data_IF_686369436064
#
_entry.id   IF_686369436064
#
_cell.length_a   1.000
_cell.length_b   1.000
_cell.length_c   1.000
_cell.angle_alpha   90.00
_cell.angle_beta   90.00
_cell.angle_gamma   90.00
#
_symmetry.space_group_name_H-M   'P 1'
#
loop_
_entity.id
_entity.type
_entity.pdbx_description
1 polymer ?
#
# COMPACT_ATOMS: atom_id res chain seq x y z
N UNK A 1 27.15 4.91 4.92
CA UNK A 1 25.63 4.27 4.72
C UNK A 1 24.93 5.41 3.99
N UNK A 2 24.39 4.78 3.06
CA UNK A 2 23.17 5.94 2.63
C UNK A 2 21.98 5.72 3.16
N UNK A 3 21.53 6.91 3.84
CA UNK A 3 19.97 7.06 4.73
C UNK A 3 19.04 7.87 3.68
N UNK A 4 17.87 6.68 3.81
CA UNK A 4 16.76 7.26 2.70
C UNK A 4 16.02 8.69 3.01
N UNK A 5 16.27 9.89 2.60
CA UNK A 5 15.77 11.24 2.76
C UNK A 5 14.62 11.83 1.95
N UNK A 6 13.80 12.43 2.46
CA UNK A 6 12.58 12.94 2.20
C UNK A 6 13.50 14.47 1.28
N UNK A 7 12.97 14.29 -0.50
CA UNK A 7 13.60 14.99 -1.41
C UNK A 7 12.96 16.61 -1.62
N UNK A 8 12.18 16.45 -0.59
CA UNK A 8 11.27 17.88 -0.22
C UNK A 8 11.71 18.38 0.60
N UNK A 9 12.08 17.89 1.76
CA UNK A 9 12.16 18.44 3.52
C UNK A 9 13.60 17.78 3.78
N UNK A 10 14.66 17.17 3.54
CA UNK A 10 15.74 16.21 3.70
C UNK A 10 15.14 15.17 4.64
N UNK A 11 13.90 15.18 5.80
CA UNK A 11 13.42 14.76 6.34
C UNK A 11 13.78 13.25 6.68
N UNK A 12 14.35 11.98 7.25
CA UNK A 12 14.43 10.55 7.31
C UNK A 12 13.11 10.01 8.36
N UNK A 13 12.27 10.37 8.51
CA UNK A 13 10.81 10.27 8.85
C UNK A 13 10.05 9.75 8.05
N UNK A 14 9.12 8.86 8.24
CA UNK A 14 8.12 7.92 6.81
C UNK A 14 7.38 7.63 7.82
N UNK A 15 5.99 7.42 6.84
CA UNK A 15 4.97 7.13 7.51
C UNK A 15 4.07 6.19 6.47
N UNK A 16 3.41 4.91 6.64
CA UNK A 16 2.57 4.86 5.78
C UNK A 16 0.93 5.08 5.75
N UNK A 17 0.35 5.80 4.67
CA UNK A 17 -0.99 5.98 4.91
C UNK A 17 -1.65 5.14 3.69
N UNK A 18 -2.64 4.84 4.37
CA UNK A 18 -4.00 3.84 3.41
C UNK A 18 -4.38 5.07 2.44
N UNK A 19 -4.72 4.95 1.68
CA UNK A 19 -5.66 5.80 0.55
C UNK A 19 -6.92 4.80 -0.73
N UNK A 20 -7.51 5.50 -0.80
CA UNK A 20 -7.97 4.97 -1.62
C UNK A 20 -8.10 5.70 -2.89
N UNK A 21 -7.57 4.84 -3.93
CA UNK A 21 -7.30 5.93 -5.52
C UNK A 21 -8.08 5.01 -6.34
N UNK A 22 -9.04 5.36 -7.26
CA UNK A 22 -10.38 4.91 -7.90
C UNK A 22 -10.76 3.74 -7.28
N UNK A 23 -11.43 3.70 -6.25
CA UNK A 23 -11.70 2.54 -5.34
C UNK A 23 -11.19 1.33 -5.20
N UNK A 24 -10.03 1.85 -5.24
CA UNK A 24 -8.74 0.53 -4.68
C UNK A 24 -7.77 1.12 -3.55
N UNK A 25 -7.70 0.24 -2.45
CA UNK A 25 -6.45 0.49 -1.74
C UNK A 25 -5.11 0.63 -1.67
N UNK A 26 -4.69 1.74 -1.54
CA UNK A 26 -3.22 2.20 -2.06
C UNK A 26 -2.98 2.41 -1.18
N UNK A 27 -1.40 2.00 -0.20
CA UNK A 27 -0.69 1.99 0.58
C UNK A 27 0.50 3.16 0.33
N UNK A 28 0.69 4.63 1.14
CA UNK A 28 1.53 5.40 0.23
C UNK A 28 2.58 5.16 1.39
N UNK A 29 4.00 5.43 1.17
CA UNK A 29 4.97 5.73 2.02
C UNK A 29 5.16 7.20 1.83
N UNK A 30 5.16 8.15 2.65
CA UNK A 30 5.31 9.38 2.89
C UNK A 30 5.83 9.60 3.75
N UNK A 31 6.73 11.12 3.55
CA UNK A 31 7.33 11.38 4.78
C UNK A 31 6.38 12.30 5.93
N UNK A 32 6.86 12.13 6.79
CA UNK A 32 5.72 12.45 8.78
C UNK A 32 5.80 13.99 8.41
N UNK A 33 6.83 14.43 7.79
CA UNK A 33 6.83 16.15 8.05
C UNK A 33 6.35 16.99 7.25
N UNK A 34 6.28 16.34 6.22
CA UNK A 34 5.89 17.10 4.55
C UNK A 34 4.99 16.92 3.50
N UNK A 35 4.85 15.41 4.19
CA UNK A 35 3.55 14.54 3.34
C UNK A 35 3.96 13.98 1.74
N UNK A 36 5.70 14.19 1.58
CA UNK A 36 5.93 14.04 0.17
C UNK A 36 5.90 12.71 0.23
N UNK A 37 5.31 11.95 -0.82
CA UNK A 37 5.26 10.73 -1.18
C UNK A 37 6.29 10.45 -1.71
N UNK A 38 6.82 8.90 -1.58
CA UNK A 38 8.27 8.37 -1.87
C UNK A 38 7.88 7.17 -2.55
N UNK A 39 7.16 6.52 -1.99
CA UNK A 39 6.74 5.05 -2.70
C UNK A 39 5.27 4.87 -2.56
N UNK A 40 4.44 3.87 -3.70
CA UNK A 40 3.55 3.18 -3.09
C UNK A 40 3.66 2.10 -3.49
N UNK A 41 3.39 1.28 -2.25
CA UNK A 41 2.56 -0.10 -2.48
C UNK A 41 1.58 -0.34 -3.04
N UNK A 42 1.30 -1.21 -3.82
CA UNK A 42 -0.24 -1.81 -4.38
C UNK A 42 -0.67 -2.58 -3.05
N UNK A 43 -1.40 -2.60 -2.49
CA UNK A 43 -2.20 -3.29 -1.24
C UNK A 43 -2.48 -4.49 -2.50
N UNK A 44 -1.63 -5.47 -2.19
CA UNK A 44 -2.07 -6.98 -3.19
C UNK A 44 -2.50 -7.48 -2.21
N UNK A 45 -4.18 -7.34 -1.73
CA UNK A 45 -4.85 -8.06 -0.72
C UNK A 45 -5.20 -9.58 -1.34
N UNK A 46 -3.73 -10.25 -0.85
CA UNK A 46 -3.65 -11.93 -1.49
C UNK A 46 -4.71 -12.48 -0.95
N UNK A 47 -5.07 -11.94 0.44
CA UNK A 47 -6.67 -12.70 1.08
C UNK A 47 -7.77 -12.35 1.07
N UNK A 48 -8.15 -11.06 0.30
CA UNK A 48 -9.29 -11.00 -0.56
C UNK A 48 -9.24 -11.40 -2.05
N UNK A 49 -8.20 -11.93 -2.58
CA UNK A 49 -7.62 -12.63 -3.55
C UNK A 49 -8.11 -14.38 -3.42
N UNK A 50 -7.47 -14.97 -2.26
CA UNK A 50 -7.35 -16.31 -1.92
C UNK A 50 -9.07 -16.74 -1.53
N UNK A 51 -9.45 -15.64 -0.94
CA UNK A 51 -11.31 -15.81 -0.19
C UNK A 51 -11.58 -15.82 -1.36
N UNK A 52 -11.66 -15.44 -2.61
CA UNK A 52 -12.58 -14.65 -3.22
C UNK A 52 -12.49 -16.29 -4.76
N UNK A 53 -10.95 -16.41 -4.39
CA UNK A 53 -10.91 -18.27 -5.31
C UNK A 53 -11.44 -18.93 -4.58
N UNK A 54 -11.49 -18.81 -3.33
CA UNK A 54 -12.10 -20.22 -2.60
C UNK A 54 -13.60 -19.75 -2.94
N UNK A 55 -14.22 -19.17 -2.68
CA UNK A 55 -15.58 -18.88 -2.44
C UNK A 55 -15.69 -19.58 -4.24
N UNK A 56 -15.02 -19.41 -5.24
CA UNK A 56 -15.93 -19.47 -6.77
C UNK A 56 -15.54 -21.05 -6.92
N UNK A 57 -14.08 -21.92 -6.05
CA UNK A 57 -14.09 -23.02 -5.89
C UNK A 57 -14.97 -24.13 -5.00
N UNK A 58 -15.98 -23.80 -4.00
CA UNK A 58 -16.69 -24.07 -3.45
C UNK A 58 -17.74 -24.25 -4.41
N UNK A 59 -18.12 -23.03 -5.03
CA UNK A 59 -19.55 -23.37 -5.74
C UNK A 59 -19.08 -24.22 -7.00
N UNK A 60 -18.07 -24.61 -7.02
CA UNK A 60 -17.70 -25.62 -8.29
C UNK A 60 -18.01 -27.21 -8.07
N UNK A 61 -17.91 -27.07 -6.80
CA UNK A 61 -18.00 -28.59 -5.82
C UNK A 61 -19.44 -29.22 -5.08
N UNK A 62 -20.12 -29.28 -5.40
CA UNK A 62 -21.53 -29.34 -4.83
C UNK A 62 -21.01 -30.72 -3.75
#
# INVERSE_FOLDING_TARGET
MATSTCVKCNNTSFEHKITNVGGKPFVFIQCSKCGGVIGVLNNYDLQSNIQEVKSKLDNLTP
#
